data_IF_961514114880
#
_entry.id   IF_961514114880
#
_cell.length_a   1.000
_cell.length_b   1.000
_cell.length_c   1.000
_cell.angle_alpha   90.00
_cell.angle_beta   90.00
_cell.angle_gamma   90.00
#
_symmetry.space_group_name_H-M   'P 1'
#
loop_
_entity.id
_entity.type
_entity.pdbx_description
1 polymer ?
#
# COMPACT_ATOMS: atom_id res chain seq x y z
N UNK A 1 7.57 17.68 -30.88
CA UNK A 1 7.00 17.00 -29.83
C UNK A 1 6.88 16.01 -28.93
N UNK A 2 7.13 16.29 -27.57
CA UNK A 2 6.96 15.21 -26.49
C UNK A 2 6.13 14.02 -26.86
N UNK A 3 5.78 13.19 -27.03
CA UNK A 3 4.42 12.58 -26.71
C UNK A 3 4.19 12.44 -25.30
N UNK A 4 3.21 12.88 -25.15
CA UNK A 4 2.42 12.89 -23.64
C UNK A 4 2.50 11.07 -23.66
N UNK A 5 3.31 10.94 -22.38
CA UNK A 5 3.28 9.27 -22.06
C UNK A 5 2.09 8.93 -21.21
N UNK A 6 1.54 7.72 -21.24
CA UNK A 6 0.49 7.16 -20.88
C UNK A 6 0.60 6.08 -19.51
N UNK A 7 0.10 5.57 -18.97
CA UNK A 7 0.06 4.84 -17.29
C UNK A 7 0.76 3.70 -18.22
N UNK A 8 0.39 3.30 -18.91
CA UNK A 8 1.06 2.22 -19.78
C UNK A 8 2.51 2.27 -19.74
N UNK A 9 2.89 2.95 -20.15
CA UNK A 9 4.64 3.19 -20.25
C UNK A 9 5.57 3.02 -18.85
N UNK A 10 4.70 3.39 -17.99
CA UNK A 10 5.22 3.43 -16.62
C UNK A 10 4.81 2.38 -15.51
N UNK A 11 3.72 1.78 -15.72
CA UNK A 11 2.48 0.75 -15.12
C UNK A 11 4.25 -0.57 -14.87
N UNK A 12 3.43 -1.25 -13.39
CA UNK A 12 4.40 -2.47 -13.27
C UNK A 12 3.29 -3.53 -13.10
N UNK A 13 3.84 -4.56 -14.35
CA UNK A 13 3.31 -5.92 -14.65
C UNK A 13 2.60 -6.26 -12.73
N UNK A 14 1.70 -7.05 -12.52
CA UNK A 14 0.89 -7.39 -11.64
C UNK A 14 1.83 -8.44 -11.04
N UNK A 15 2.65 -9.39 -11.98
CA UNK A 15 3.26 -11.02 -11.46
C UNK A 15 4.34 -10.36 -11.58
N UNK A 16 5.18 -9.21 -11.25
CA UNK A 16 6.34 -8.37 -10.77
C UNK A 16 6.26 -8.11 -9.45
N UNK A 17 5.15 -7.82 -8.84
CA UNK A 17 4.84 -6.88 -7.83
C UNK A 17 3.90 -8.02 -6.78
N UNK A 18 4.72 -7.22 -5.57
CA UNK A 18 3.86 -8.61 -4.28
C UNK A 18 2.68 -8.21 -4.15
N UNK A 19 1.57 -9.60 -4.21
CA UNK A 19 0.12 -9.78 -3.28
C UNK A 19 0.00 -10.87 -2.89
N UNK A 20 -0.68 -10.86 -2.13
CA UNK A 20 -1.62 -11.73 -1.48
C UNK A 20 -3.29 -12.10 -1.28
N UNK A 21 -3.31 -13.21 -1.29
CA UNK A 21 -5.07 -13.52 -1.32
C UNK A 21 -5.75 -12.75 0.08
N UNK A 22 -7.07 -12.38 0.78
CA UNK A 22 -7.48 -11.17 1.19
C UNK A 22 -7.72 -12.37 2.45
N UNK A 23 -7.69 -13.70 2.71
CA UNK A 23 -7.74 -14.84 3.53
C UNK A 23 -6.42 -15.33 4.44
N UNK A 24 -4.93 -14.63 3.96
CA UNK A 24 -3.68 -14.23 4.66
C UNK A 24 -3.77 -13.64 6.02
N UNK A 25 -3.35 -14.37 6.65
CA UNK A 25 -3.23 -13.37 8.32
C UNK A 25 -2.03 -12.16 8.32
N UNK A 26 -1.85 -11.26 9.19
CA UNK A 26 -0.95 -9.80 8.88
C UNK A 26 0.48 -10.89 9.18
N UNK A 27 0.50 -12.46 10.29
CA UNK A 27 1.48 -12.93 10.49
C UNK A 27 2.59 -13.29 8.80
N UNK A 28 1.57 -13.96 8.40
CA UNK A 28 1.75 -14.49 6.89
C UNK A 28 2.27 -13.85 6.14
N UNK A 29 1.29 -12.67 6.32
CA UNK A 29 1.87 -11.03 4.88
C UNK A 29 3.38 -10.50 5.84
N UNK A 30 3.34 -10.40 6.98
CA UNK A 30 5.06 -10.27 7.50
C UNK A 30 6.16 -11.49 7.51
N UNK A 31 5.62 -11.93 6.95
CA UNK A 31 6.54 -12.82 6.50
C UNK A 31 6.66 -13.12 5.07
N UNK A 32 6.18 -12.78 3.84
CA UNK A 32 6.05 -12.53 2.49
C UNK A 32 7.31 -11.12 2.54
N UNK A 33 6.47 -10.26 3.14
CA UNK A 33 7.62 -8.91 3.16
C UNK A 33 9.26 -9.18 3.59
N UNK A 34 8.85 -10.32 4.81
CA UNK A 34 10.80 -10.21 5.18
C UNK A 34 11.44 -10.78 3.73
N UNK A 35 11.00 -11.79 3.40
CA UNK A 35 11.48 -12.55 2.31
C UNK A 35 12.09 -11.82 0.82
N UNK A 36 10.73 -11.68 1.00
CA UNK A 36 10.58 -10.40 -0.66
C UNK A 36 11.56 -9.21 -0.44
N UNK A 37 11.92 -8.33 0.54
CA UNK A 37 12.33 -7.23 0.72
C UNK A 37 13.72 -7.73 1.00
N UNK A 38 14.07 -8.16 1.30
CA UNK A 38 15.48 -8.90 1.38
C UNK A 38 16.25 -9.10 0.34
N UNK A 39 15.24 -10.19 -0.64
CA UNK A 39 15.81 -10.42 -1.64
C UNK A 39 15.78 -9.66 -3.26
N UNK A 40 15.00 -8.69 -3.26
CA UNK A 40 14.82 -7.96 -4.01
C UNK A 40 15.56 -6.46 -4.05
N UNK A 41 16.74 -6.65 -5.55
CA UNK A 41 17.14 -5.57 -5.80
C UNK A 41 16.36 -4.65 -7.02
N UNK A 42 15.58 -5.25 -7.06
CA UNK A 42 14.46 -4.52 -8.54
C UNK A 42 13.45 -3.65 -7.56
N UNK A 43 12.68 -3.39 -6.86
CA UNK A 43 11.97 -3.11 -5.92
C UNK A 43 12.34 -2.37 -4.39
N UNK A 44 13.48 -1.84 -4.54
CA UNK A 44 14.14 -1.61 -2.57
C UNK A 44 13.01 -1.49 -1.84
N UNK A 45 11.60 -0.68 -2.31
CA UNK A 45 10.92 -0.34 -1.11
C UNK A 45 9.30 -0.71 -2.06
N UNK A 46 8.84 -1.66 -1.60
CA UNK A 46 7.09 -1.99 -2.14
C UNK A 46 6.69 -1.02 -0.90
N UNK A 47 6.42 -0.28 -0.63
CA UNK A 47 5.28 0.33 0.29
C UNK A 47 3.69 0.17 0.50
N UNK A 48 3.62 -0.87 -0.51
CA UNK A 48 2.17 -1.52 -0.80
C UNK A 48 2.26 -2.76 -0.90
N UNK A 49 1.72 -3.78 -0.38
CA UNK A 49 1.01 -5.24 -0.98
C UNK A 49 -0.48 -5.03 -1.62
N UNK A 50 -0.42 -5.94 -2.68
CA UNK A 50 -2.14 -5.72 -3.21
C UNK A 50 -2.17 -6.83 -2.57
N UNK A 51 -3.78 -6.84 -2.90
CA UNK A 51 -4.78 -8.02 -2.46
C UNK A 51 -5.94 -8.28 -2.85
N UNK A 52 -5.56 -9.85 -2.95
CA UNK A 52 -7.15 -10.57 -4.54
C UNK A 52 -7.64 -11.05 -3.87
N UNK A 53 -8.87 -11.57 -4.51
CA UNK A 53 -10.14 -12.11 -4.13
C UNK A 53 -9.81 -13.73 -4.82
N UNK A 54 -10.40 -14.89 -4.28
CA UNK A 54 -10.13 -16.32 -5.11
C UNK A 54 -10.76 -15.65 -7.02
N UNK A 55 -11.13 -15.31 -7.83
CA UNK A 55 -10.80 -14.76 -8.58
C UNK A 55 -9.98 -13.65 -9.38
N UNK A 56 -9.01 -13.45 -8.29
CA UNK A 56 -7.68 -12.52 -9.11
C UNK A 56 -8.29 -10.96 -9.46
N UNK A 57 -9.84 -10.48 -8.28
CA UNK A 57 -10.25 -9.54 -8.46
C UNK A 57 -9.23 -8.77 -7.30
N UNK A 58 -8.77 -7.48 -7.48
CA UNK A 58 -8.22 -6.69 -6.48
C UNK A 58 -9.15 -6.14 -5.83
N UNK A 59 -9.25 -6.44 -4.40
CA UNK A 59 -10.06 -5.98 -3.34
C UNK A 59 -9.58 -5.08 -2.32
N UNK A 60 -7.92 -4.90 -2.78
CA UNK A 60 -7.44 -3.39 -2.41
C UNK A 60 -6.09 -3.21 -1.61
N UNK A 61 -5.08 -2.92 -0.96
CA UNK A 61 -3.65 -2.59 -0.73
C UNK A 61 -3.46 -2.63 0.93
N UNK A 62 -2.30 -3.30 1.33
CA UNK A 62 -1.71 -3.04 2.36
C UNK A 62 -0.53 -2.64 2.99
N UNK A 63 -0.25 -1.22 3.36
CA UNK A 63 0.53 -0.72 3.36
C UNK A 63 1.52 -1.02 4.75
N UNK A 64 2.93 -0.73 4.96
CA UNK A 64 3.53 -1.15 6.00
C UNK A 64 2.67 -0.22 7.66
N UNK A 65 2.12 0.98 7.17
CA UNK A 65 1.65 1.76 7.95
C UNK A 65 0.45 0.76 8.57
N UNK A 66 -0.70 0.17 7.39
CA UNK A 66 -1.93 -0.35 7.65
C UNK A 66 -1.92 -1.94 8.68
N UNK A 67 -0.46 -2.38 8.78
CA UNK A 67 0.26 -3.72 9.69
C UNK A 67 0.37 -3.17 10.77
N UNK A 68 1.05 -2.11 10.39
CA UNK A 68 1.35 -1.53 12.13
C UNK A 68 0.01 -0.94 12.99
N UNK A 69 -1.10 -0.45 12.38
CA UNK A 69 -2.30 -0.43 13.02
C UNK A 69 -2.91 -1.48 13.37
N UNK A 70 -2.67 -2.47 11.96
CA UNK A 70 -3.63 -3.56 12.62
C UNK A 70 -2.98 -4.68 13.82
N UNK A 71 -1.59 -4.70 14.30
CA UNK A 71 -1.15 -4.62 15.47
C UNK A 71 -1.36 -3.80 16.59
N UNK A 72 -1.68 -2.45 16.34
CA UNK A 72 -2.30 -1.78 17.72
C UNK A 72 -3.05 -1.80 18.59
N UNK A 73 -3.12 -2.19 19.88
CA UNK A 73 -3.98 -2.64 20.51
C UNK A 73 -5.18 -1.68 20.35
N UNK A 74 -6.30 -2.14 20.83
CA UNK A 74 -7.51 -1.15 20.47
C UNK A 74 -7.53 0.24 21.54
N UNK A 75 -6.97 -0.05 22.94
CA UNK A 75 -7.20 0.95 23.51
C UNK A 75 -6.04 2.16 22.98
N UNK A 76 -4.97 1.76 22.38
CA UNK A 76 -4.02 2.77 21.70
C UNK A 76 -4.87 3.70 20.85
N UNK A 77 -5.91 3.12 19.89
CA UNK A 77 -6.15 3.60 18.98
C UNK A 77 -7.24 4.79 19.50
N UNK A 78 -7.13 6.02 19.19
CA UNK A 78 -7.61 7.16 18.88
C UNK A 78 -9.08 6.95 18.85
N UNK A 79 -10.04 7.33 19.83
CA UNK A 79 -11.39 6.75 19.74
C UNK A 79 -12.27 8.41 18.68
N UNK A 80 -12.86 7.94 17.65
CA UNK A 80 -13.32 8.91 17.06
C UNK A 80 -13.75 10.21 17.31
N UNK A 81 -13.68 10.54 18.39
CA UNK A 81 -14.80 11.95 18.94
C UNK A 81 -13.96 12.19 20.38
N UNK A 82 -12.97 11.77 20.94
CA UNK A 82 -12.04 12.12 22.06
C UNK A 82 -11.40 13.07 21.57
N UNK A 83 -10.87 14.14 22.57
CA UNK A 83 -9.31 14.99 22.36
C UNK A 83 -8.48 13.74 22.34
N UNK A 84 -7.79 13.55 21.37
CA UNK A 84 -6.29 12.76 21.53
C UNK A 84 -5.78 12.47 22.74
N UNK A 85 -5.78 11.58 23.45
CA UNK A 85 -5.13 10.90 24.17
C UNK A 85 -3.48 11.07 23.89
N UNK A 86 -2.84 12.08 24.34
CA UNK A 86 -1.83 11.98 24.26
C UNK A 86 -0.96 11.13 25.29
N UNK A 87 -0.69 9.84 24.66
CA UNK A 87 0.17 8.73 25.98
C UNK A 87 1.74 9.79 26.19
N UNK A 88 2.24 9.78 26.60
CA UNK A 88 3.57 10.51 27.32
C UNK A 88 4.45 9.32 26.81
N UNK A 89 5.82 9.83 26.81
CA UNK A 89 6.44 9.04 26.38
C UNK A 89 7.37 7.75 27.33
N UNK A 90 7.43 8.43 28.36
CA UNK A 90 7.06 7.54 29.45
C UNK A 90 5.65 5.97 29.70
N UNK A 91 5.02 6.53 29.46
CA UNK A 91 3.72 5.79 29.08
C UNK A 91 4.09 4.39 28.23
N UNK A 92 4.58 5.01 27.01
CA UNK A 92 4.59 4.49 25.85
C UNK A 92 5.94 3.47 25.79
N UNK A 93 6.78 3.66 26.58
CA UNK A 93 8.20 2.94 27.04
C UNK A 93 7.89 1.85 28.49
N UNK A 94 6.62 1.61 28.89
CA UNK A 94 5.96 0.65 29.57
C UNK A 94 5.12 -0.45 29.45
N UNK A 95 4.07 0.47 28.07
CA UNK A 95 3.24 -0.48 27.24
C UNK A 95 4.55 -1.27 25.55
N UNK A 96 5.49 -0.58 25.32
CA UNK A 96 6.33 -1.28 24.52
C UNK A 96 6.42 -2.98 24.81
N UNK A 97 6.79 -2.84 26.39
CA UNK A 97 7.49 -4.50 26.50
C UNK A 97 6.70 -5.46 26.56
N UNK A 98 4.72 -4.36 27.52
CA UNK A 98 4.03 -5.87 27.13
C UNK A 98 2.95 -5.91 26.10
N UNK A 99 3.24 -5.05 25.12
CA UNK A 99 1.90 -5.23 23.85
C UNK A 99 2.48 -5.35 22.76
N UNK A 100 3.89 -5.04 22.34
CA UNK A 100 3.91 -6.10 21.62
C UNK A 100 4.66 -7.02 21.80
N UNK A 101 4.82 -7.71 22.66
CA UNK A 101 5.22 -9.25 22.62
C UNK A 101 3.81 -10.11 23.01
N UNK A 102 2.83 -9.85 23.54
CA UNK A 102 1.83 -10.96 23.61
C UNK A 102 0.65 -10.49 23.28
N UNK A 103 -0.16 -9.28 23.33
CA UNK A 103 -1.13 -8.68 22.34
C UNK A 103 -0.80 -8.40 20.65
N UNK A 104 -0.06 -8.02 20.20
CA UNK A 104 0.48 -8.22 19.14
C UNK A 104 0.80 -9.35 18.23
N UNK A 105 1.15 -10.22 18.70
CA UNK A 105 1.06 -11.55 18.19
C UNK A 105 -0.16 -12.33 18.27
N UNK A 106 -0.59 -11.65 18.93
CA UNK A 106 -2.43 -12.95 18.81
C UNK A 106 -3.19 -11.47 17.59
N UNK A 107 -3.23 -10.20 17.64
CA UNK A 107 -3.20 -9.23 16.74
C UNK A 107 -3.16 -9.44 15.11
N UNK A 108 -2.22 -10.04 15.07
CA UNK A 108 -1.17 -10.72 13.98
C UNK A 108 -1.46 -11.99 13.19
N UNK A 109 -2.81 -12.56 14.00
CA UNK A 109 -3.53 -13.44 13.73
C UNK A 109 -5.07 -12.84 13.04
N UNK A 110 -4.97 -11.66 12.75
CA UNK A 110 -6.17 -10.94 11.92
C UNK A 110 -5.76 -11.67 10.69
N UNK A 111 -7.06 -11.23 9.82
CA UNK A 111 -7.37 -11.45 8.31
C UNK A 111 -6.62 -10.06 8.06
N UNK A 112 -5.72 -10.13 6.57
CA UNK A 112 -5.52 -8.64 5.82
C UNK A 112 -6.37 -8.13 5.19
N UNK A 113 -8.13 -9.16 5.13
CA UNK A 113 -9.04 -8.50 4.91
C UNK A 113 -9.71 -7.15 6.07
N UNK A 114 -9.11 -7.47 6.92
CA UNK A 114 -9.48 -6.92 7.85
C UNK A 114 -8.97 -4.96 8.42
N UNK A 115 -7.37 -5.03 7.70
CA UNK A 115 -6.93 -3.88 7.81
C UNK A 115 -6.77 -3.61 6.14
N UNK A 116 -6.85 -4.02 5.15
CA UNK A 116 -6.57 -3.63 4.28
C UNK A 116 -7.60 -2.35 3.58
N UNK A 117 -6.38 -1.48 2.77
CA UNK A 117 -7.29 -0.18 2.52
C UNK A 117 -7.84 -0.56 1.30
N UNK A 118 -9.32 -0.52 0.55
CA UNK A 118 -9.97 -0.59 -0.23
C UNK A 118 -9.46 0.09 -1.11
N UNK A 119 -9.50 -0.99 -2.43
CA UNK A 119 -9.22 -0.08 -3.97
C UNK A 119 -10.49 0.35 -4.74
N UNK A 120 -10.47 1.93 -4.17
CA UNK A 120 -11.61 2.91 -4.57
C UNK A 120 -11.05 3.79 -6.37
N UNK A 121 -9.78 3.77 -6.55
CA UNK A 121 -9.59 4.48 -7.11
C UNK A 121 -8.32 3.75 -8.26
N UNK A 122 -9.01 3.91 -9.51
CA UNK A 122 -7.75 3.28 -10.32
C UNK A 122 -7.16 3.87 -11.38
N UNK A 123 -6.51 4.02 -12.72
CA UNK A 123 -6.47 4.37 -13.89
C UNK A 123 -6.30 3.43 -14.67
N UNK A 124 -6.23 3.51 -16.22
CA UNK A 124 -6.75 2.81 -17.37
C UNK A 124 -5.15 2.87 -17.89
N UNK A 125 -4.89 1.91 -18.91
CA UNK A 125 -3.19 1.73 -19.28
C UNK A 125 -3.27 3.22 -20.25
N UNK A 126 -4.29 3.52 -20.92
CA UNK A 126 -4.36 4.63 -21.74
C UNK A 126 -4.36 6.34 -21.27
N UNK A 127 -4.62 6.19 -20.32
CA UNK A 127 -5.08 7.65 -19.35
C UNK A 127 -3.87 8.10 -19.46
N UNK A 128 -3.70 9.30 -19.20
CA UNK A 128 -1.99 10.45 -19.16
C UNK A 128 -2.13 10.26 -17.67
N UNK A 129 -0.48 9.95 -17.63
CA UNK A 129 0.21 10.17 -15.97
C UNK A 129 -0.13 11.34 -15.66
N UNK A 130 -0.68 12.69 -16.31
CA UNK A 130 -1.09 13.23 -15.43
C UNK A 130 -2.34 13.29 -14.32
N UNK A 131 -2.96 12.15 -15.16
CA UNK A 131 -4.46 11.96 -14.21
C UNK A 131 -3.75 11.07 -12.94
N UNK A 132 -3.40 9.94 -13.33
CA UNK A 132 -2.28 9.32 -12.02
C UNK A 132 -1.79 10.45 -11.04
N UNK A 133 -1.00 11.40 -11.45
CA UNK A 133 -0.39 12.44 -10.90
C UNK A 133 -1.68 13.05 -10.23
N UNK A 134 -2.60 13.33 -10.26
CA UNK A 134 -3.61 13.74 -9.52
C UNK A 134 -4.41 13.67 -8.85
N UNK A 135 -4.60 11.94 -9.23
CA UNK A 135 -5.52 10.93 -7.83
C UNK A 135 -4.88 10.97 -7.19
N UNK A 136 -3.09 10.86 -7.62
CA UNK A 136 -2.18 10.68 -5.66
C UNK A 136 -2.31 11.50 -5.24
N UNK A 137 -2.00 12.44 -5.78
CA UNK A 137 -1.96 14.12 -4.90
C UNK A 137 -3.06 14.45 -4.21
N UNK A 138 -4.55 14.23 -5.01
CA UNK A 138 -5.71 14.30 -4.01
C UNK A 138 -6.36 13.57 -3.08
N UNK A 139 -6.15 12.49 -3.83
CA UNK A 139 -6.39 11.28 -2.79
C UNK A 139 -5.61 10.52 -1.63
N UNK A 140 -4.10 11.70 -1.64
CA UNK A 140 -3.18 10.81 -0.74
C UNK A 140 -2.70 9.53 -0.93
N UNK A 141 -2.24 9.00 -2.41
CA UNK A 141 -2.25 8.12 -2.86
C UNK A 141 -0.66 7.29 -3.50
N UNK A 142 0.11 6.63 -2.59
CA UNK A 142 1.20 6.35 -3.20
C UNK A 142 1.49 5.38 -4.18
N UNK A 143 -0.04 4.39 -4.47
CA UNK A 143 0.40 3.59 -5.79
C UNK A 143 -1.63 3.87 -6.38
N UNK A 144 -1.38 4.01 -7.82
CA UNK A 144 -2.84 3.15 -8.52
C UNK A 144 -2.97 1.61 -8.92
N UNK A 145 -4.05 0.89 -9.13
CA UNK A 145 -3.81 0.04 -9.28
C UNK A 145 -4.30 0.50 -11.25
N UNK A 146 -4.01 -0.10 -11.99
CA UNK A 146 -4.15 -0.23 -13.47
C UNK A 146 -5.28 -1.35 -13.60
N UNK A 147 -6.35 -0.54 -14.29
CA UNK A 147 -7.67 -1.64 -15.06
C UNK A 147 -7.77 -1.49 -16.07
N UNK A 148 -7.87 -2.67 -17.11
CA UNK A 148 -7.92 -2.39 -18.47
C UNK A 148 -10.04 -2.37 -18.25
N UNK A 149 -10.71 -1.77 -18.92
CA UNK A 149 -11.84 -1.72 -18.89
C UNK A 149 -12.95 -1.71 -18.42
N UNK A 150 -11.81 -1.39 -17.15
CA UNK A 150 -12.34 -0.80 -15.72
C UNK A 150 -12.65 -2.34 -14.99
N UNK A 151 -12.25 -2.68 -15.45
CA UNK A 151 -12.74 -4.72 -14.63
C UNK A 151 -11.44 -5.50 -14.66
N UNK A 152 -10.48 -5.56 -15.70
CA UNK A 152 -9.61 -6.53 -15.52
C UNK A 152 -8.05 -5.91 -14.95
N UNK A 153 -7.62 -6.50 -13.58
CA UNK A 153 -6.54 -5.51 -12.95
C UNK A 153 -5.10 -6.29 -13.83
N UNK A 154 -4.48 -5.34 -14.30
CA UNK A 154 -3.18 -5.59 -15.43
C UNK A 154 -1.78 -4.98 -15.02
N UNK A 155 -2.16 -4.23 -14.01
CA UNK A 155 -0.84 -3.91 -13.26
C UNK A 155 -0.76 -2.75 -12.23
N UNK A 156 0.11 -2.33 -12.21
CA UNK A 156 0.42 -0.83 -10.62
C UNK A 156 0.77 0.40 -11.25
N UNK A 157 1.00 1.51 -11.29
CA UNK A 157 2.07 2.90 -11.06
C UNK A 157 1.75 3.27 -9.79
N UNK A 158 3.07 3.46 -9.54
CA UNK A 158 3.40 4.28 -8.34
C UNK A 158 4.22 5.66 -8.55
N UNK A 159 4.20 6.06 -7.16
CA UNK A 159 3.88 7.67 -7.34
C UNK A 159 5.88 7.90 -7.98
N UNK A 160 6.40 6.96 -7.72
CA UNK A 160 7.74 7.24 -7.61
C UNK A 160 8.23 7.53 -9.48
N UNK A 161 7.26 6.53 -10.06
CA UNK A 161 8.07 6.05 -11.34
C UNK A 161 7.10 7.57 -11.87
N UNK A 162 5.74 7.64 -11.44
CA UNK A 162 5.27 9.29 -11.49
C UNK A 162 5.96 10.72 -11.37
N UNK A 163 6.97 10.66 -10.28
CA UNK A 163 7.97 11.60 -9.75
C UNK A 163 8.83 11.91 -10.71
N UNK A 164 9.28 10.19 -11.17
CA UNK A 164 10.59 10.57 -11.94
C UNK A 164 10.20 10.39 -13.07
N UNK A 165 8.95 10.82 -14.45
CA UNK A 165 8.58 10.87 -15.15
C UNK A 165 8.91 12.86 -15.37
N UNK A 166 7.77 12.71 -14.51
CA UNK A 166 7.84 14.84 -14.28
C UNK A 166 8.55 15.10 -13.98
N UNK A 167 9.20 15.04 -13.10
CA UNK A 167 10.47 15.74 -12.86
C UNK A 167 11.93 15.34 -13.96
N UNK A 168 11.78 14.81 -15.10
CA UNK A 168 12.73 14.53 -15.69
C UNK A 168 12.58 15.47 -16.91
N UNK A 169 11.34 15.38 -16.86
CA UNK A 169 10.91 17.17 -18.14
C UNK A 169 11.23 18.40 -17.55
N UNK A 170 11.73 18.51 -16.10
CA UNK A 170 11.90 19.69 -15.21
C UNK A 170 13.34 20.06 -15.35
N UNK A 171 14.17 18.99 -14.99
CA UNK A 171 15.30 18.93 -15.56
C UNK A 171 15.77 18.85 -16.77
N UNK A 172 15.30 18.93 -17.42
CA UNK A 172 15.84 18.55 -19.05
C UNK A 172 15.88 20.06 -19.92
N UNK A 173 16.69 20.49 -19.74
CA UNK A 173 17.52 21.82 -20.56
C UNK A 173 17.44 22.04 -21.75
#
# INVERSE_FOLDING_TARGET
>A
MSESKVVKDLMIDVFDYPHVPYWFTINQVIKIIKVSFVSSKKYPEPLAILVFDEKYNLMGTIALKDILSGLEPRFMKPAAKVQAYTISEPELALIWDTLFNTESKKLAEKLVSEIMVPAKYFVEPDDPITKAAYLMIHQDLILLPVLENKKKFVGLVRMREIFDELTNIILKE
#
